data_IF_892161169935
#
_entry.id   IF_892161169935
#
_cell.length_a   1.000
_cell.length_b   1.000
_cell.length_c   1.000
_cell.angle_alpha   90.00
_cell.angle_beta   90.00
_cell.angle_gamma   90.00
#
_symmetry.space_group_name_H-M   'P 1'
#
loop_
_entity.id
_entity.type
_entity.pdbx_description
1 polymer ?
#
# COMPACT_ATOMS: atom_id res chain seq x y z
N UNK A 1 11.36 3.89 -70.46
CA UNK A 1 11.82 3.53 -69.86
C UNK A 1 12.68 3.68 -68.51
N UNK A 2 12.28 4.78 -67.85
CA UNK A 2 12.01 5.17 -66.12
C UNK A 2 10.88 3.88 -65.70
N UNK A 3 9.54 4.35 -66.21
CA UNK A 3 8.46 2.91 -65.65
C UNK A 3 8.89 1.19 -65.25
N UNK A 4 9.64 1.21 -66.48
CA UNK A 4 10.10 -0.35 -65.79
C UNK A 4 10.81 -1.00 -64.88
N UNK A 5 12.27 0.10 -64.72
CA UNK A 5 13.21 0.26 -63.58
C UNK A 5 12.05 0.25 -62.32
N UNK A 6 11.47 1.42 -61.76
CA UNK A 6 10.55 1.13 -60.54
C UNK A 6 9.69 -0.42 -60.58
N UNK A 7 9.22 -0.59 -61.54
CA UNK A 7 8.32 -1.76 -61.60
C UNK A 7 9.58 -3.02 -60.99
N UNK A 8 10.04 -3.29 -61.35
CA UNK A 8 11.54 -4.58 -61.07
C UNK A 8 11.52 -4.07 -60.08
N UNK A 9 12.30 -3.13 -59.31
CA UNK A 9 12.68 -2.87 -57.61
C UNK A 9 11.14 -2.96 -56.73
N UNK A 10 10.06 -2.70 -56.99
CA UNK A 10 9.16 -3.32 -56.14
C UNK A 10 8.87 -4.49 -56.18
N UNK A 11 8.99 -5.37 -57.37
CA UNK A 11 9.02 -6.97 -57.53
C UNK A 11 10.24 -7.83 -57.04
N UNK A 12 11.36 -6.93 -56.71
CA UNK A 12 12.51 -7.68 -56.09
C UNK A 12 12.47 -7.35 -54.61
N UNK A 13 11.71 -6.37 -54.01
CA UNK A 13 11.92 -6.07 -52.31
C UNK A 13 10.34 -7.04 -52.41
N UNK A 14 9.32 -6.87 -52.95
CA UNK A 14 8.32 -8.09 -52.66
C UNK A 14 8.83 -9.15 -52.33
N UNK A 15 9.44 -10.30 -53.30
CA UNK A 15 10.60 -11.24 -53.28
C UNK A 15 11.43 -11.60 -51.59
N UNK A 16 11.80 -10.48 -51.80
CA UNK A 16 12.98 -10.47 -50.61
C UNK A 16 12.07 -10.59 -49.16
N UNK A 17 11.07 -9.83 -48.87
CA UNK A 17 10.41 -9.73 -48.05
C UNK A 17 9.89 -11.09 -47.97
N UNK A 18 9.04 -11.87 -48.68
CA UNK A 18 8.42 -13.17 -48.88
C UNK A 18 9.45 -14.07 -48.32
N UNK A 19 10.61 -14.13 -48.62
CA UNK A 19 11.75 -15.03 -48.45
C UNK A 19 12.36 -14.80 -46.99
N UNK A 20 12.44 -13.37 -46.20
CA UNK A 20 12.33 -13.41 -44.93
C UNK A 20 11.37 -13.85 -44.51
N UNK A 21 10.14 -13.66 -44.52
CA UNK A 21 8.85 -14.11 -43.87
C UNK A 21 9.08 -15.50 -43.68
N UNK A 22 9.43 -16.50 -44.85
CA UNK A 22 9.45 -17.99 -45.09
C UNK A 22 10.58 -17.73 -44.05
N UNK A 23 11.80 -17.69 -44.46
CA UNK A 23 12.78 -17.58 -43.17
C UNK A 23 12.54 -17.27 -42.03
N UNK A 24 11.92 -16.63 -41.60
CA UNK A 24 11.05 -16.71 -40.17
C UNK A 24 10.47 -17.73 -39.88
N UNK A 25 9.33 -18.23 -40.51
CA UNK A 25 9.08 -19.11 -40.62
C UNK A 25 9.07 -20.47 -40.39
N UNK A 26 10.25 -20.85 -40.93
CA UNK A 26 11.18 -21.75 -41.00
C UNK A 26 12.20 -22.00 -39.76
N UNK A 27 12.40 -21.29 -39.29
CA UNK A 27 13.32 -20.60 -37.94
C UNK A 27 12.42 -20.83 -36.94
N UNK A 28 11.14 -21.55 -36.71
CA UNK A 28 11.21 -22.06 -35.56
C UNK A 28 11.86 -23.82 -34.99
N UNK A 29 12.54 -23.73 -34.06
CA UNK A 29 13.53 -25.09 -34.58
C UNK A 29 11.81 -26.39 -33.74
N UNK A 30 12.23 -27.21 -34.29
CA UNK A 30 12.08 -28.05 -34.09
C UNK A 30 12.23 -28.70 -32.93
N UNK A 31 11.24 -28.49 -31.51
CA UNK A 31 11.83 -29.07 -30.21
C UNK A 31 10.37 -30.08 -30.39
N UNK A 32 9.79 -31.21 -30.32
CA UNK A 32 9.13 -32.01 -30.27
C UNK A 32 8.16 -31.43 -28.93
N UNK A 33 7.01 -31.49 -28.68
CA UNK A 33 6.97 -31.24 -27.34
C UNK A 33 6.85 -32.09 -26.26
N UNK A 34 7.63 -32.85 -26.05
CA UNK A 34 8.19 -34.06 -24.77
C UNK A 34 8.90 -32.90 -24.09
N UNK A 35 9.51 -31.60 -24.43
CA UNK A 35 10.24 -31.01 -23.39
C UNK A 35 10.28 -29.77 -22.95
N UNK A 36 8.56 -29.21 -22.28
CA UNK A 36 8.27 -28.48 -22.37
C UNK A 36 8.73 -27.49 -21.14
N UNK A 37 9.39 -28.41 -20.36
CA UNK A 37 10.04 -27.98 -18.90
C UNK A 37 11.45 -27.80 -18.84
N UNK A 38 12.55 -28.26 -20.15
CA UNK A 38 13.65 -27.85 -20.25
C UNK A 38 14.33 -26.33 -20.03
N UNK A 39 13.19 -25.22 -21.15
CA UNK A 39 13.33 -24.34 -21.37
C UNK A 39 13.65 -23.25 -19.71
N UNK A 40 12.72 -23.73 -18.97
CA UNK A 40 12.68 -23.61 -18.06
C UNK A 40 14.05 -23.63 -16.93
N UNK A 41 14.13 -25.03 -16.91
CA UNK A 41 15.46 -25.51 -16.17
C UNK A 41 16.79 -24.65 -16.53
N UNK A 42 16.57 -24.63 -18.20
CA UNK A 42 17.98 -23.81 -18.63
C UNK A 42 17.62 -22.53 -17.92
N UNK A 43 16.42 -21.93 -17.97
CA UNK A 43 16.49 -20.55 -17.54
C UNK A 43 16.89 -20.22 -16.10
N UNK A 44 16.32 -21.14 -15.05
CA UNK A 44 17.11 -21.30 -13.30
C UNK A 44 18.19 -21.76 -13.85
N UNK A 45 19.15 -22.29 -14.55
CA UNK A 45 20.65 -23.11 -14.14
C UNK A 45 21.40 -21.09 -14.58
N UNK A 46 20.95 -20.80 -15.77
CA UNK A 46 21.20 -19.47 -16.54
C UNK A 46 21.48 -18.74 -15.16
N UNK A 47 20.50 -18.37 -14.90
CA UNK A 47 19.95 -17.62 -13.84
C UNK A 47 20.88 -17.49 -11.98
N UNK A 48 21.03 -18.44 -11.91
CA UNK A 48 22.13 -19.21 -11.07
C UNK A 48 23.45 -19.42 -11.14
N UNK A 49 24.01 -19.48 -12.58
CA UNK A 49 25.26 -19.02 -13.03
C UNK A 49 25.62 -17.69 -13.48
N UNK A 50 24.72 -16.74 -13.41
CA UNK A 50 24.81 -15.40 -13.75
C UNK A 50 24.82 -14.98 -12.25
N UNK A 51 23.74 -15.02 -11.44
CA UNK A 51 23.82 -14.57 -10.24
C UNK A 51 25.17 -14.95 -9.34
N UNK A 52 25.87 -15.95 -9.13
CA UNK A 52 27.26 -16.97 -8.78
C UNK A 52 28.40 -15.70 -9.91
N UNK A 53 28.25 -15.77 -10.72
CA UNK A 53 29.24 -14.58 -11.74
C UNK A 53 29.07 -12.93 -11.11
N UNK A 54 27.93 -12.75 -10.86
CA UNK A 54 28.03 -11.56 -10.70
C UNK A 54 28.49 -10.89 -9.06
N UNK A 55 28.04 -12.22 -8.04
CA UNK A 55 29.01 -12.22 -6.98
C UNK A 55 30.46 -12.01 -6.90
N UNK A 56 31.24 -13.30 -7.98
CA UNK A 56 32.38 -13.17 -7.83
C UNK A 56 33.01 -12.00 -8.56
N UNK A 57 32.29 -11.58 -9.68
CA UNK A 57 33.04 -10.32 -9.93
C UNK A 57 32.73 -8.90 -8.92
N UNK A 58 31.72 -8.96 -8.44
CA UNK A 58 31.50 -8.24 -7.00
C UNK A 58 32.98 -8.30 -5.86
N UNK A 59 33.40 -9.52 -6.02
CA UNK A 59 34.49 -9.99 -4.57
C UNK A 59 35.74 -9.69 -5.42
N UNK A 60 36.17 -9.39 -6.80
CA UNK A 60 37.21 -9.47 -7.63
C UNK A 60 37.59 -7.73 -7.67
N UNK A 61 36.12 -7.60 -8.35
CA UNK A 61 36.68 -5.53 -8.49
C UNK A 61 35.98 -4.82 -7.46
N UNK A 62 36.77 -3.47 -7.49
CA UNK A 62 36.81 -2.53 -6.87
C UNK A 62 35.05 -1.88 -7.23
N UNK A 63 34.64 -1.73 -5.69
CA UNK A 63 33.24 -0.57 -6.33
C UNK A 63 32.81 0.19 -7.59
N UNK A 64 34.61 0.48 -7.89
CA UNK A 64 33.94 1.67 -8.92
C UNK A 64 34.07 1.24 -10.24
N UNK A 65 35.09 -0.13 -10.35
CA UNK A 65 34.86 -0.63 -11.59
C UNK A 65 33.23 -1.88 -11.62
N UNK A 66 33.02 -2.04 -10.61
CA UNK A 66 31.62 -3.02 -10.85
C UNK A 66 30.74 -2.39 -10.93
N UNK A 67 30.49 -0.82 -10.93
CA UNK A 67 29.63 0.23 -10.85
C UNK A 67 30.11 0.49 -12.41
N UNK A 68 31.08 -0.03 -13.01
CA UNK A 68 31.32 0.48 -14.38
C UNK A 68 30.77 -0.81 -15.23
N UNK A 69 30.94 -1.77 -15.06
CA UNK A 69 30.30 -3.12 -15.75
C UNK A 69 29.31 -3.11 -15.73
N UNK A 70 28.07 -2.65 -14.19
CA UNK A 70 26.65 -2.60 -14.56
C UNK A 70 26.24 -1.96 -14.97
N UNK A 71 26.98 -0.44 -15.16
CA UNK A 71 26.41 0.33 -16.57
C UNK A 71 26.77 0.05 -17.93
N UNK A 72 27.28 -0.49 -18.14
CA UNK A 72 27.56 -0.90 -19.58
C UNK A 72 26.79 -1.95 -20.18
N UNK A 73 26.56 -2.93 -19.27
CA UNK A 73 25.39 -3.57 -19.09
C UNK A 73 23.82 -2.99 -19.19
N UNK A 74 23.99 -2.10 -18.83
CA UNK A 74 22.44 -1.55 -18.81
C UNK A 74 21.75 -1.29 -17.37
N UNK A 75 22.15 -2.01 -16.15
CA UNK A 75 21.91 -1.92 -15.09
C UNK A 75 22.04 -1.02 -14.02
N UNK A 76 21.28 -0.32 -13.37
CA UNK A 76 21.31 0.14 -12.43
C UNK A 76 21.33 -0.38 -10.86
N UNK A 77 20.41 -0.98 -10.45
CA UNK A 77 19.72 -1.91 -9.20
C UNK A 77 18.93 -3.12 -9.37
N UNK A 78 19.28 -3.53 -10.42
CA UNK A 78 18.83 -5.36 -10.69
C UNK A 78 19.63 -6.14 -10.24
N UNK A 79 20.99 -5.72 -10.03
CA UNK A 79 22.05 -6.58 -9.45
C UNK A 79 22.31 -7.11 -8.22
N UNK A 80 21.12 -6.71 -7.35
CA UNK A 80 20.74 -6.66 -5.86
C UNK A 80 19.69 -7.63 -5.53
N UNK A 81 19.10 -8.05 -6.91
CA UNK A 81 18.17 -9.54 -6.85
C UNK A 81 19.02 -10.94 -6.90
N UNK A 82 20.09 -10.40 -8.10
CA UNK A 82 21.03 -12.00 -8.46
C UNK A 82 21.76 -12.07 -7.01
N UNK A 83 22.41 -11.18 -6.67
CA UNK A 83 23.07 -11.20 -5.40
C UNK A 83 22.83 -12.08 -4.49
N UNK A 84 21.85 -11.31 -4.12
CA UNK A 84 20.94 -12.34 -2.81
C UNK A 84 20.96 -13.84 -3.30
N UNK A 85 20.37 -13.84 -4.58
CA UNK A 85 20.00 -15.32 -5.08
C UNK A 85 21.43 -15.86 -4.64
N UNK A 86 22.53 -15.16 -5.23
CA UNK A 86 24.08 -15.80 -5.32
C UNK A 86 24.65 -16.39 -3.47
N UNK A 87 24.07 -15.28 -2.49
CA UNK A 87 24.45 -15.54 -1.21
C UNK A 87 23.33 -16.34 -0.59
N UNK A 88 22.19 -16.72 -1.12
CA UNK A 88 20.97 -17.73 -0.13
C UNK A 88 21.55 -19.13 -1.03
N UNK A 89 22.13 -19.48 -2.78
CA UNK A 89 22.35 -20.64 -2.87
C UNK A 89 23.58 -20.71 -3.27
N UNK A 90 25.05 -20.08 -2.50
CA UNK A 90 25.99 -20.45 -2.43
C UNK A 90 26.96 -22.12 -2.12
N UNK A 91 26.07 -22.58 -1.43
CA UNK A 91 26.39 -24.22 -1.20
C UNK A 91 25.81 -25.20 -2.37
N UNK A 92 25.06 -24.38 -3.05
CA UNK A 92 24.27 -25.22 -3.87
C UNK A 92 24.85 -25.92 -5.70
N UNK A 93 24.92 -26.94 -6.09
CA UNK A 93 25.29 -26.47 -7.45
C UNK A 93 23.83 -26.32 -7.95
N UNK A 94 24.62 -25.61 -9.73
CA UNK A 94 23.38 -24.78 -10.69
C UNK A 94 22.56 -26.14 -10.68
N UNK A 95 23.27 -26.94 -11.29
CA UNK A 95 22.47 -28.36 -11.60
C UNK A 95 21.47 -28.86 -10.82
N UNK A 96 21.58 -29.21 -9.09
CA UNK A 96 20.97 -29.25 -7.96
C UNK A 96 19.46 -28.35 -8.29
N UNK A 97 19.52 -27.23 -8.40
CA UNK A 97 18.10 -26.44 -8.55
C UNK A 97 17.74 -26.19 -9.76
N UNK A 98 17.86 -26.50 -10.79
CA UNK A 98 17.95 -27.00 -12.23
C UNK A 98 15.77 -27.27 -12.54
N UNK A 99 15.64 -28.31 -11.73
CA UNK A 99 14.45 -28.75 -11.57
C UNK A 99 13.30 -27.38 -10.65
N UNK A 100 13.85 -26.38 -10.22
CA UNK A 100 13.19 -25.45 -9.59
C UNK A 100 12.62 -24.26 -10.97
N UNK A 101 11.44 -23.65 -10.10
CA UNK A 101 10.93 -22.58 -11.35
C UNK A 101 11.52 -21.69 -10.56
N UNK A 102 12.01 -20.03 -11.66
CA UNK A 102 12.90 -19.37 -11.45
C UNK A 102 12.23 -18.22 -10.31
N UNK A 103 10.73 -18.34 -10.41
CA UNK A 103 10.30 -16.94 -9.88
C UNK A 103 10.48 -17.60 -7.95
N UNK A 104 10.69 -18.93 -7.84
CA UNK A 104 10.37 -19.53 -6.57
C UNK A 104 11.73 -19.25 -6.06
N UNK A 105 13.14 -19.41 -6.75
CA UNK A 105 14.46 -19.13 -6.68
C UNK A 105 14.49 -17.71 -6.07
N UNK A 106 13.79 -16.88 -6.84
CA UNK A 106 13.77 -15.53 -6.50
C UNK A 106 13.40 -15.12 -4.97
N UNK A 107 11.67 -15.87 -4.66
CA UNK A 107 10.78 -15.59 -3.56
C UNK A 107 11.76 -16.28 -2.23
N UNK A 108 12.64 -17.24 -2.38
CA UNK A 108 13.57 -18.15 -1.30
C UNK A 108 14.42 -16.93 -1.01
N UNK A 109 15.64 -17.02 -1.90
CA UNK A 109 16.13 -15.73 -1.82
C UNK A 109 15.84 -13.82 -1.72
N UNK A 110 14.99 -13.66 -1.45
CA UNK A 110 14.55 -12.31 -0.96
C UNK A 110 14.46 -11.68 -0.06
N UNK A 111 13.75 -13.35 0.65
CA UNK A 111 13.11 -13.54 2.01
C UNK A 111 13.70 -14.47 3.22
N UNK A 112 14.96 -14.34 3.11
CA UNK A 112 16.11 -15.06 3.65
C UNK A 112 15.69 -15.69 4.98
N UNK A 113 15.62 -14.54 5.75
CA UNK A 113 14.71 -14.65 7.35
C UNK A 113 13.84 -15.49 7.25
N UNK A 114 12.66 -15.81 6.52
CA UNK A 114 11.39 -16.62 5.93
C UNK A 114 11.88 -17.62 6.17
N UNK A 115 12.31 -17.96 4.98
CA UNK A 115 12.85 -19.29 4.11
C UNK A 115 13.73 -19.71 4.21
N UNK A 116 14.78 -19.32 5.36
CA UNK A 116 16.21 -19.81 5.71
C UNK A 116 16.78 -21.54 5.67
N UNK A 117 15.52 -21.78 6.64
CA UNK A 117 14.94 -22.97 7.25
C UNK A 117 15.02 -24.24 6.20
N UNK A 118 14.25 -23.58 4.82
CA UNK A 118 13.81 -24.16 3.90
C UNK A 118 15.16 -24.77 2.96
N UNK A 119 15.86 -23.82 2.73
CA UNK A 119 17.25 -23.41 2.17
C UNK A 119 17.95 -24.41 2.87
N UNK A 120 18.12 -24.59 3.80
CA UNK A 120 19.02 -25.37 4.68
C UNK A 120 18.29 -26.70 4.84
N UNK A 121 17.35 -26.99 4.87
CA UNK A 121 16.43 -28.32 4.54
C UNK A 121 16.57 -28.63 3.12
N UNK A 122 16.80 -28.15 2.10
CA UNK A 122 17.31 -28.42 0.98
C UNK A 122 18.50 -29.10 0.56
N UNK A 123 19.55 -28.99 1.48
CA UNK A 123 20.96 -29.32 1.35
C UNK A 123 20.78 -30.86 1.69
N UNK A 124 19.79 -31.41 2.46
CA UNK A 124 20.24 -32.69 2.99
C UNK A 124 19.02 -33.53 1.94
N UNK A 125 18.54 -32.94 1.36
CA UNK A 125 17.55 -33.68 0.20
C UNK A 125 18.53 -34.26 -0.89
N UNK A 126 18.31 -35.77 -1.15
CA UNK A 126 19.11 -36.16 -2.67
C UNK A 126 18.51 -35.72 -4.37
N UNK A 127 16.89 -35.33 -3.92
CA UNK A 127 16.87 -34.31 -5.15
C UNK A 127 16.01 -33.58 -4.77
N UNK A 128 16.49 -32.32 -5.36
CA UNK A 128 15.27 -30.80 -5.16
C UNK A 128 14.58 -30.70 -6.31
N UNK A 129 13.25 -30.88 -6.25
CA UNK A 129 12.13 -30.42 -7.38
C UNK A 129 11.30 -29.10 -6.77
N UNK A 130 11.18 -28.59 -7.56
CA UNK A 130 9.46 -28.09 -7.62
C UNK A 130 8.52 -28.18 -6.78
N UNK A 131 8.11 -29.40 -6.41
CA UNK A 131 7.14 -30.11 -5.17
C UNK A 131 7.84 -29.91 -3.62
N UNK A 132 8.85 -30.57 -3.63
CA UNK A 132 9.60 -30.69 -2.51
C UNK A 132 10.20 -29.26 -1.87
N UNK A 133 10.36 -28.29 -2.46
CA UNK A 133 10.22 -26.85 -2.08
C UNK A 133 9.09 -25.98 -1.60
N UNK A 134 8.07 -26.63 -2.26
CA UNK A 134 7.00 -25.96 -1.96
C UNK A 134 6.31 -26.58 -0.56
N UNK A 135 6.37 -27.59 -0.88
CA UNK A 135 6.11 -29.07 0.50
C UNK A 135 6.63 -28.33 1.99
N UNK A 136 8.10 -27.67 1.36
CA UNK A 136 9.09 -27.21 2.49
C UNK A 136 8.47 -26.02 2.68
N UNK A 137 8.30 -24.98 2.31
CA UNK A 137 7.49 -23.42 2.24
C UNK A 137 6.27 -23.57 3.41
N UNK A 138 5.58 -24.63 2.72
CA UNK A 138 3.82 -24.85 3.42
C UNK A 138 4.09 -25.67 4.69
N UNK A 139 5.22 -26.27 5.19
CA UNK A 139 5.15 -26.80 6.57
C UNK A 139 6.06 -25.68 7.42
N UNK A 140 6.84 -24.23 6.85
CA UNK A 140 7.37 -23.13 7.50
C UNK A 140 6.19 -22.23 7.63
N UNK A 141 4.87 -22.32 7.59
CA UNK A 141 3.99 -21.93 7.73
C UNK A 141 3.09 -21.54 8.86
N UNK A 142 3.98 -20.89 9.90
CA UNK A 142 3.21 -21.25 11.35
C UNK A 142 1.74 -21.33 11.17
N UNK A 143 0.85 -22.47 11.78
CA UNK A 143 -0.33 -22.05 11.56
C UNK A 143 -0.99 -20.93 12.03
N UNK A 144 -1.65 -20.57 11.15
CA UNK A 144 -2.31 -19.19 11.36
C UNK A 144 -3.42 -19.67 12.31
N UNK A 145 -3.44 -19.65 13.29
CA UNK A 145 -4.79 -20.01 14.37
C UNK A 145 -5.89 -19.11 13.92
N UNK A 146 -6.82 -19.73 13.55
CA UNK A 146 -8.43 -19.24 12.93
C UNK A 146 -8.62 -18.04 13.66
N UNK A 147 -8.15 -16.84 13.77
CA UNK A 147 -9.31 -15.43 14.61
C UNK A 147 -10.25 -15.64 14.44
N UNK A 148 -10.82 -15.96 15.75
CA UNK A 148 -12.38 -15.92 16.19
C UNK A 148 -12.39 -14.81 15.70
N UNK A 149 -13.63 -14.84 14.58
CA UNK A 149 -14.10 -13.84 13.96
C UNK A 149 -15.14 -13.22 14.82
N UNK A 150 -15.11 -12.61 15.56
CA UNK A 150 -16.15 -11.51 16.42
C UNK A 150 -16.85 -11.27 14.91
N UNK A 151 -18.35 -10.87 15.03
CA UNK A 151 -18.42 -10.54 13.82
C UNK A 151 -18.40 -8.86 14.07
N UNK A 152 -17.30 -8.07 13.58
CA UNK A 152 -16.91 -7.23 13.12
C UNK A 152 -18.06 -6.23 12.12
N UNK A 153 -18.97 -5.27 12.61
CA UNK A 153 -19.61 -4.29 12.06
C UNK A 153 -18.76 -3.03 11.21
N UNK A 154 -17.53 -2.93 10.89
CA UNK A 154 -17.06 -2.23 10.91
C UNK A 154 -16.78 -2.82 9.14
N UNK A 155 -16.24 -1.35 8.05
CA UNK A 155 -16.38 -1.78 6.73
C UNK A 155 -15.02 -0.80 6.55
N UNK A 156 -14.08 -0.97 5.68
CA UNK A 156 -13.10 -0.16 4.54
C UNK A 156 -13.71 0.61 3.81
N UNK A 157 -13.61 1.92 3.38
CA UNK A 157 -13.56 2.81 1.89
C UNK A 157 -12.61 2.69 1.26
N UNK A 158 -12.43 2.56 0.04
CA UNK A 158 -11.57 2.86 -1.18
C UNK A 158 -10.55 3.59 -0.83
N UNK A 159 -10.51 4.36 0.04
CA UNK A 159 -9.94 5.44 0.49
C UNK A 159 -9.18 5.21 1.50
N UNK A 160 -9.22 3.98 2.17
CA UNK A 160 -8.87 3.65 3.36
C UNK A 160 -9.22 4.54 4.58
N UNK A 161 -10.77 4.75 4.76
CA UNK A 161 -11.15 5.39 5.74
C UNK A 161 -12.68 4.75 6.55
N UNK A 162 -13.22 4.25 7.13
CA UNK A 162 -13.83 3.36 8.58
C UNK A 162 -15.20 3.77 8.40
N UNK A 163 -15.89 2.96 8.08
CA UNK A 163 -17.50 3.63 8.09
C UNK A 163 -17.77 1.79 9.32
N UNK A 164 -19.06 1.90 10.16
CA UNK A 164 -20.26 0.91 10.95
C UNK A 164 -21.27 0.73 9.40
N UNK A 165 -21.38 -0.91 9.77
CA UNK A 165 -22.70 -1.14 8.53
C UNK A 165 -23.67 -2.14 9.76
N UNK A 166 -24.24 -1.67 10.32
CA UNK A 166 -25.67 -2.63 11.05
C UNK A 166 -25.66 -3.77 9.91
N UNK A 167 -25.78 -5.02 9.86
CA UNK A 167 -26.27 -5.93 9.47
C UNK A 167 -27.90 -5.65 9.30
N UNK A 168 -28.88 -6.26 8.20
CA UNK A 168 -30.41 -6.17 8.30
C UNK A 168 -30.82 -6.80 10.05
N UNK A 169 -31.59 -5.69 10.45
CA UNK A 169 -32.37 -5.84 12.27
C UNK A 169 -33.88 -7.21 11.56
N UNK A 170 -33.87 -7.89 11.79
CA UNK A 170 -35.03 -9.43 11.14
C UNK A 170 -35.77 -9.52 12.54
N UNK A 171 -36.32 -8.52 13.57
CA UNK A 171 -37.69 -8.46 14.51
C UNK A 171 -38.94 -8.77 13.76
N UNK A 172 -39.19 -9.95 14.66
CA UNK A 172 -40.62 -10.13 14.76
C UNK A 172 -41.88 -9.21 15.33
N UNK A 173 -41.64 -8.35 15.66
CA UNK A 173 -42.18 -7.20 16.07
C UNK A 173 -42.58 -6.15 15.48
N UNK A 174 -41.39 -5.96 14.86
CA UNK A 174 -41.00 -4.74 13.66
C UNK A 174 -40.37 -3.53 14.22
N UNK A 175 -40.93 -3.64 16.00
CA UNK A 175 -41.16 -2.48 16.67
C UNK A 175 -39.42 -1.75 16.34
N UNK A 176 -38.31 -1.68 16.65
CA UNK A 176 -37.00 -1.38 16.05
C UNK A 176 -37.35 -0.64 14.89
N UNK A 177 -37.91 -0.97 13.94
CA UNK A 177 -37.93 -0.29 12.49
C UNK A 177 -39.08 0.69 12.43
N UNK A 178 -40.24 0.66 12.95
CA UNK A 178 -41.63 1.57 13.17
C UNK A 178 -41.07 2.32 13.99
N UNK A 179 -40.57 2.26 14.72
CA UNK A 179 -40.34 3.68 15.65
C UNK A 179 -39.21 4.29 15.25
N UNK A 180 -37.91 3.54 14.80
CA UNK A 180 -37.13 4.66 14.32
C UNK A 180 -37.52 5.43 12.84
N UNK A 181 -38.57 4.84 12.26
CA UNK A 181 -39.12 5.80 11.55
C UNK A 181 -40.00 6.61 11.79
N UNK A 182 -40.89 6.18 13.08
CA UNK A 182 -41.60 7.36 13.16
C UNK A 182 -40.75 8.37 13.66
N UNK A 183 -39.48 8.67 14.77
CA UNK A 183 -38.74 9.24 15.37
C UNK A 183 -38.23 10.06 14.03
N UNK A 184 -37.72 9.44 12.65
CA UNK A 184 -37.36 10.38 11.80
C UNK A 184 -38.39 11.23 11.19
N UNK A 185 -39.89 10.59 10.98
CA UNK A 185 -40.87 11.80 10.43
C UNK A 185 -41.29 12.60 11.83
N UNK A 186 -41.33 12.39 12.63
CA UNK A 186 -41.78 13.13 13.46
C UNK A 186 -40.99 14.34 13.91
N UNK A 187 -40.10 13.80 14.35
CA UNK A 187 -38.59 14.79 14.77
C UNK A 187 -37.71 15.48 13.85
N UNK A 188 -38.20 14.83 12.60
CA UNK A 188 -37.09 15.23 10.96
C UNK A 188 -35.94 15.01 11.43
N UNK A 189 -35.33 14.16 12.20
CA UNK A 189 -33.85 13.57 12.87
C UNK A 189 -33.70 12.96 11.23
N UNK A 190 -32.42 12.50 11.02
CA UNK A 190 -31.99 11.25 10.35
C UNK A 190 -31.69 10.32 11.13
N UNK A 191 -31.76 8.96 10.69
CA UNK A 191 -31.54 7.59 11.63
C UNK A 191 -30.36 7.57 12.23
N UNK A 192 -28.56 8.32 11.36
CA UNK A 192 -27.86 8.24 11.84
C UNK A 192 -27.66 8.96 13.42
N UNK A 193 -28.54 10.40 13.41
CA UNK A 193 -28.39 10.83 14.40
C UNK A 193 -29.24 10.06 15.34
N UNK A 194 -30.54 9.57 14.96
CA UNK A 194 -31.16 8.87 16.14
C UNK A 194 -30.37 7.56 17.04
N UNK A 195 -29.75 7.00 16.44
CA UNK A 195 -28.87 6.01 16.70
C UNK A 195 -27.55 6.29 17.47
N UNK A 196 -27.11 7.68 16.70
CA UNK A 196 -25.80 7.98 18.00
C UNK A 196 -26.30 8.59 19.47
N UNK A 197 -27.54 9.38 19.77
CA UNK A 197 -28.09 9.27 20.62
C UNK A 197 -28.42 8.53 21.75
N UNK A 198 -29.34 7.58 20.72
CA UNK A 198 -29.57 5.68 21.44
C UNK A 198 -28.54 5.40 22.02
N UNK A 199 -26.96 5.37 21.39
CA UNK A 199 -25.87 4.87 21.86
C UNK A 199 -25.28 5.57 22.96
N UNK A 200 -25.53 7.11 22.95
CA UNK A 200 -24.87 7.38 24.12
C UNK A 200 -25.89 7.33 25.19
N UNK A 201 -27.36 7.20 25.40
CA UNK A 201 -27.91 6.92 26.19
C UNK A 201 -27.62 6.00 26.81
N UNK A 202 -27.31 4.63 26.44
CA UNK A 202 -27.16 3.23 26.65
C UNK A 202 -25.89 3.21 27.56
N UNK A 203 -25.14 4.09 27.15
CA UNK A 203 -23.68 4.47 27.75
C UNK A 203 -23.81 4.73 28.91
N UNK A 204 -24.49 6.28 28.93
CA UNK A 204 -25.05 6.93 29.95
C UNK A 204 -25.86 6.10 31.22
N UNK A 205 -26.85 5.11 30.57
CA UNK A 205 -27.02 4.10 31.51
C UNK A 205 -25.96 3.06 32.12
N UNK A 206 -25.60 2.32 30.97
CA UNK A 206 -23.93 1.43 32.31
C UNK A 206 -23.09 2.10 32.30
N UNK A 207 -23.04 3.10 32.45
CA UNK A 207 -22.12 4.30 33.64
C UNK A 207 -22.50 4.66 34.79
N UNK A 208 -23.91 4.40 34.93
CA UNK A 208 -24.66 4.51 36.48
C UNK A 208 -25.26 5.98 35.91
N UNK A 209 -24.74 6.80 35.38
CA UNK A 209 -25.82 8.28 34.97
C UNK A 209 -27.07 8.42 34.67
N UNK A 210 -27.41 7.33 34.41
CA UNK A 210 -29.37 7.57 33.89
C UNK A 210 -29.45 6.22 35.00
N UNK A 211 -30.77 6.72 35.25
CA UNK A 211 -31.43 5.56 36.51
C UNK A 211 -32.86 5.32 35.61
N UNK A 212 -33.37 4.08 35.49
CA UNK A 212 -34.79 3.71 35.21
C UNK A 212 -35.20 4.13 36.37
N UNK A 213 -36.58 5.59 36.47
CA UNK A 213 -37.27 5.59 37.06
C UNK A 213 -38.53 4.70 36.58
N UNK A 214 -39.31 3.50 37.11
CA UNK A 214 -40.19 2.92 36.99
C UNK A 214 -41.43 4.28 37.51
N UNK A 215 -42.28 4.51 36.81
CA UNK A 215 -43.51 4.90 36.82
C UNK A 215 -44.17 4.22 38.17
N UNK A 216 -44.26 5.43 39.13
CA UNK A 216 -45.15 4.92 40.37
C UNK A 216 -46.60 4.73 39.80
N UNK A 217 -47.35 3.84 40.23
CA UNK A 217 -48.61 3.55 40.16
C UNK A 217 -49.51 4.82 40.66
N UNK A 218 -49.61 5.89 40.76
CA UNK A 218 -51.04 6.77 41.03
C UNK A 218 -52.27 5.74 41.64
N UNK A 219 -52.33 5.11 42.63
CA UNK A 219 -53.27 4.94 43.03
C UNK A 219 -54.21 5.85 43.56
N UNK A 220 -54.79 6.33 42.78
CA UNK A 220 -55.74 6.82 43.02
C UNK A 220 -56.92 6.34 44.35
N UNK A 221 -56.62 7.28 45.37
CA UNK A 221 -57.96 7.37 46.04
C UNK A 221 -58.20 8.57 46.52
N UNK A 222 -59.23 9.24 46.14
CA UNK A 222 -59.97 10.25 46.54
C UNK A 222 -60.18 10.68 47.82
N UNK A 223 -59.97 11.46 48.96
CA UNK A 223 -60.50 12.00 49.70
C UNK A 223 -60.36 13.38 49.95
N UNK A 224 -61.14 14.43 49.68
CA UNK A 224 -61.00 16.01 49.84
C UNK A 224 -60.70 16.17 51.51
N UNK A 225 -60.59 16.96 51.41
CA UNK A 225 -60.71 18.38 52.18
C UNK A 225 -59.40 19.54 52.72
N UNK A 226 -59.42 20.07 52.40
CA UNK A 226 -59.61 21.62 52.58
C UNK A 226 -57.77 22.26 53.03
N UNK A 227 -57.73 23.60 52.91
CA UNK A 227 -57.23 24.63 53.04
C UNK A 227 -55.50 24.71 53.27
N UNK A 228 -55.65 25.58 52.12
CA UNK A 228 -54.82 27.45 52.38
C UNK A 228 -53.65 27.21 52.71
N UNK A 229 -53.16 28.32 51.94
CA UNK A 229 -51.80 29.05 51.96
C UNK A 229 -50.01 28.83 52.05
N UNK A 230 -49.19 29.39 51.38
CA UNK A 230 -48.99 30.64 51.11
C UNK A 230 -47.95 30.48 50.30
N UNK A 231 -47.47 31.39 48.96
CA UNK A 231 -46.53 31.79 48.31
C UNK A 231 -44.74 31.60 49.52
N UNK A 232 -43.79 31.02 48.83
CA UNK A 232 -42.55 31.55 48.62
C UNK A 232 -41.58 30.93 48.23
N UNK A 233 -41.34 31.48 47.04
CA UNK A 233 -39.71 30.71 46.31
C UNK A 233 -38.74 31.65 47.49
N UNK A 234 -37.25 30.84 47.78
CA UNK A 234 -36.25 31.96 47.17
C UNK A 234 -35.23 31.34 46.71
N UNK A 235 -34.89 32.12 45.34
CA UNK A 235 -32.95 31.45 45.38
C UNK A 235 -32.60 31.91 46.13
N UNK A 236 -30.96 31.38 45.74
CA UNK A 236 -30.00 31.97 46.16
C UNK A 236 -28.83 31.07 46.62
N UNK A 237 -27.71 30.74 46.06
CA UNK A 237 -26.88 30.04 46.14
C UNK A 237 -25.89 30.30 47.16
N UNK A 238 -24.77 29.66 47.77
CA UNK A 238 -23.77 30.17 48.81
C UNK A 238 -23.20 28.72 48.88
N UNK A 239 -21.78 28.72 48.81
CA UNK A 239 -20.65 27.98 49.09
C UNK A 239 -20.54 27.31 50.34
N UNK A 240 -19.72 26.62 50.32
CA UNK A 240 -18.43 25.81 51.20
C UNK A 240 -18.24 26.60 52.87
N UNK A 241 -18.40 25.29 53.60
CA UNK A 241 -17.24 25.13 54.58
C UNK A 241 -17.76 23.76 55.72
N UNK A 242 -16.78 22.95 55.58
CA UNK A 242 -15.42 22.04 56.45
C UNK A 242 -16.98 21.72 57.77
N UNK A 243 -16.94 20.68 58.69
CA UNK A 243 -16.13 19.61 59.16
C UNK A 243 -16.63 18.48 59.94
N UNK A 244 -15.49 17.13 59.58
CA UNK A 244 -15.46 16.12 60.11
C UNK A 244 -16.50 15.25 61.47
N UNK A 245 -17.02 14.59 61.19
CA UNK A 245 -16.61 13.43 62.40
C UNK A 245 -16.42 11.68 61.69
N UNK A 246 -15.51 11.45 62.08
CA UNK A 246 -15.15 10.01 61.66
C UNK A 246 -15.82 8.75 62.83
N UNK A 247 -16.48 7.48 61.97
CA UNK A 247 -16.28 6.52 62.93
C UNK A 247 -15.77 5.66 61.70
N UNK A 248 -14.70 4.35 62.15
CA UNK A 248 -14.11 3.43 62.26
C UNK A 248 -14.68 2.33 62.71
N UNK A 249 -15.12 1.41 62.10
CA UNK A 249 -15.20 -0.13 62.67
C UNK A 249 -14.68 -1.12 61.59
N UNK A 250 -13.60 -1.99 62.58
CA UNK A 250 -12.86 -2.71 62.00
C UNK A 250 -13.24 -4.51 61.79
N UNK A 251 -12.35 -4.82 61.06
CA UNK A 251 -11.88 -6.10 60.26
C UNK A 251 -12.35 -7.26 60.13
N UNK A 252 -12.58 -8.37 59.26
CA UNK A 252 -11.75 -9.56 59.48
C UNK A 252 -11.42 -10.65 58.44
N UNK A 253 -10.06 -10.58 58.96
CA UNK A 253 -8.55 -11.86 58.04
C UNK A 253 -9.09 -12.73 57.52
N UNK A 254 -8.50 -13.24 56.49
CA UNK A 254 -8.19 -14.79 56.32
C UNK A 254 -6.91 -14.56 55.17
N UNK A 255 -5.82 -14.88 55.85
CA UNK A 255 -4.37 -15.28 55.31
C UNK A 255 -3.80 -16.26 54.27
N UNK A 256 -2.38 -16.05 53.55
CA UNK A 256 -1.80 -17.08 53.60
C UNK A 256 -0.67 -16.25 52.19
N UNK A 257 0.59 -15.95 52.60
CA UNK A 257 1.76 -16.66 52.75
C UNK A 257 2.13 -17.58 51.57
N UNK A 258 3.22 -17.40 51.53
CA UNK A 258 4.95 -16.48 51.94
C UNK A 258 6.20 -16.41 50.51
N UNK A 259 7.53 -15.68 51.29
CA UNK A 259 8.47 -15.40 50.79
C UNK A 259 9.12 -16.58 49.80
N UNK A 260 9.91 -15.95 48.65
CA UNK A 260 11.31 -16.37 48.97
C UNK A 260 12.37 -15.54 48.05
N UNK A 261 13.35 -14.51 48.41
CA UNK A 261 14.43 -13.82 48.29
C UNK A 261 15.65 -14.60 48.04
N UNK A 262 16.19 -14.64 46.61
CA UNK A 262 17.73 -15.07 46.46
C UNK A 262 18.53 -14.60 45.73
N UNK A 263 19.31 -13.42 46.22
CA UNK A 263 20.60 -12.91 46.38
C UNK A 263 21.87 -14.25 46.12
N UNK A 264 22.25 -14.30 44.60
CA UNK A 264 24.07 -14.64 44.55
C UNK A 264 24.60 -14.16 43.57
N UNK A 265 25.59 -13.63 44.09
CA UNK A 265 27.19 -12.93 43.42
C UNK A 265 27.87 -14.31 43.02
N UNK A 266 28.76 -13.75 41.76
CA UNK A 266 30.13 -14.42 41.72
C UNK A 266 30.76 -13.88 40.53
N UNK A 267 31.64 -13.38 40.45
CA UNK A 267 33.16 -13.75 40.15
C UNK A 267 32.82 -13.62 38.26
N UNK A 268 34.21 -12.59 38.06
CA UNK A 268 35.04 -12.70 37.34
C UNK A 268 35.59 -13.76 35.37
N UNK A 269 35.31 -12.72 34.66
CA UNK A 269 36.86 -12.46 33.81
C UNK A 269 36.81 -11.59 33.03
N UNK A 270 38.03 -10.96 33.51
CA UNK A 270 38.34 -10.24 32.40
C UNK A 270 39.33 -11.08 31.55
N UNK A 271 39.81 -10.62 29.92
CA UNK A 271 40.80 -9.48 30.00
C UNK A 271 41.09 -8.66 28.68
N UNK A 272 41.77 -7.61 28.86
CA UNK A 272 43.07 -7.06 28.44
C UNK A 272 42.80 -6.14 27.28
N UNK A 273 42.98 -5.20 27.03
CA UNK A 273 43.74 -3.88 26.29
C UNK A 273 43.95 -3.89 25.08
N UNK A 274 42.71 -2.36 24.77
CA UNK A 274 43.23 -1.64 23.71
C UNK A 274 42.43 -0.52 23.84
N UNK A 275 43.35 0.23 24.42
CA UNK A 275 43.12 1.44 24.91
C UNK A 275 42.73 2.45 23.70
N UNK A 276 41.92 2.92 23.52
CA UNK A 276 41.54 4.23 22.79
C UNK A 276 41.34 5.29 23.81
N UNK A 277 42.30 6.13 23.47
CA UNK A 277 42.30 7.45 23.45
C UNK A 277 42.13 8.24 22.57
N UNK A 278 41.16 9.02 23.02
CA UNK A 278 40.45 10.09 22.40
C UNK A 278 41.19 11.09 22.53
N UNK A 279 41.71 11.80 21.64
CA UNK A 279 42.17 13.04 21.13
C UNK A 279 41.30 13.80 20.69
N UNK A 280 40.78 15.03 20.43
CA UNK A 280 39.92 15.85 19.29
C UNK A 280 40.56 16.83 18.96
N UNK A 281 39.56 16.98 17.14
CA UNK A 281 39.57 17.90 16.63
C UNK A 281 40.67 18.14 15.76
N UNK A 282 40.21 18.81 14.35
CA UNK A 282 39.17 19.72 14.13
C UNK A 282 38.28 19.38 12.79
N UNK A 283 36.83 19.88 13.38
CA UNK A 283 35.81 20.15 12.33
C UNK A 283 36.26 20.07 10.63
N UNK A 284 34.98 19.79 9.95
CA UNK A 284 34.48 19.81 8.75
C UNK A 284 35.70 19.60 7.55
N UNK A 285 35.37 18.48 6.98
CA UNK A 285 34.05 18.78 5.40
C UNK A 285 34.38 17.59 4.24
N UNK A 286 32.98 16.94 4.77
CA UNK A 286 32.72 15.95 3.63
C UNK A 286 31.02 15.97 3.93
N UNK A 287 30.29 16.54 3.37
CA UNK A 287 28.58 16.32 3.28
C UNK A 287 28.41 14.91 3.13
N UNK A 288 27.91 14.05 3.99
CA UNK A 288 26.74 13.01 3.83
C UNK A 288 25.79 13.30 3.33
N UNK A 289 25.60 12.72 2.04
CA UNK A 289 24.76 13.02 1.67
C UNK A 289 23.25 12.00 2.24
N UNK A 290 22.59 13.27 3.39
CA UNK A 290 21.42 12.63 3.60
C UNK A 290 20.03 12.46 2.65
N UNK A 291 19.62 11.33 1.59
CA UNK A 291 18.92 11.04 1.28
C UNK A 291 17.56 10.69 1.97
N UNK A 292 17.63 12.09 3.16
CA UNK A 292 16.23 11.96 4.15
C UNK A 292 14.99 11.56 3.40
N UNK A 293 14.15 11.11 3.77
CA UNK A 293 12.77 10.33 3.08
C UNK A 293 12.20 11.81 2.85
N UNK A 294 12.34 11.90 1.72
CA UNK A 294 11.45 13.76 0.74
C UNK A 294 10.36 13.17 0.68
N UNK A 295 9.14 14.03 1.32
CA UNK A 295 8.12 13.79 0.84
C UNK A 295 7.51 13.75 -0.86
N UNK A 296 7.17 13.01 -0.89
CA UNK A 296 6.53 12.89 -2.65
C UNK A 296 6.08 13.77 -2.82
N UNK A 297 5.18 14.65 -2.03
CA UNK A 297 4.97 16.32 -2.49
C UNK A 297 6.03 17.23 -2.93
N UNK A 298 7.10 17.00 -2.21
CA UNK A 298 8.29 17.79 -2.21
C UNK A 298 9.08 17.48 -3.43
N UNK A 299 8.92 16.05 -3.67
CA UNK A 299 9.75 15.68 -5.04
C UNK A 299 8.75 16.30 -6.68
N UNK A 300 7.57 16.22 -6.28
CA UNK A 300 7.15 16.50 -7.36
C UNK A 300 6.76 18.13 -7.54
N UNK A 301 6.87 18.89 -6.75
CA UNK A 301 6.88 20.23 -6.78
C UNK A 301 8.78 21.01 -7.27
N UNK A 302 9.60 19.98 -6.42
CA UNK A 302 10.76 20.08 -6.94
C UNK A 302 11.13 19.66 -8.54
N UNK A 303 10.29 18.46 -9.17
CA UNK A 303 10.58 18.30 -10.53
C UNK A 303 9.70 19.15 -11.42
N UNK A 304 8.41 19.52 -10.98
CA UNK A 304 7.43 20.96 -11.53
C UNK A 304 8.65 22.39 -11.93
N UNK A 305 9.44 22.36 -10.92
CA UNK A 305 10.10 23.51 -10.45
C UNK A 305 11.41 23.71 -11.91
N UNK A 306 12.29 22.30 -12.21
CA UNK A 306 13.05 22.21 -12.43
C UNK A 306 13.12 21.68 -13.99
N UNK A 307 11.38 21.17 -14.30
CA UNK A 307 11.48 20.76 -15.39
C UNK A 307 11.83 21.56 -16.85
N UNK A 308 12.37 20.86 -17.99
CA UNK A 308 12.67 21.25 -19.14
C UNK A 308 12.03 21.28 -20.17
N UNK A 309 10.94 19.95 -19.77
CA UNK A 309 10.39 19.85 -21.10
C UNK A 309 8.59 18.66 -20.62
N UNK A 310 8.04 18.98 -21.35
CA UNK A 310 7.05 18.34 -20.87
C UNK A 310 6.40 16.66 -20.31
N UNK A 311 7.76 16.32 -21.52
CA UNK A 311 7.80 14.68 -20.58
C UNK A 311 8.36 14.60 -19.43
N UNK A 312 9.03 15.24 -19.11
CA UNK A 312 9.32 14.87 -17.37
C UNK A 312 7.84 15.55 -15.98
N UNK A 313 7.35 16.33 -17.23
CA UNK A 313 6.09 16.83 -16.19
C UNK A 313 5.31 15.82 -15.86
N UNK A 314 5.06 15.32 -17.36
CA UNK A 314 4.01 14.18 -17.84
C UNK A 314 4.48 12.99 -16.71
N UNK A 315 5.72 12.36 -17.24
CA UNK A 315 5.93 11.46 -16.13
C UNK A 315 5.87 11.71 -14.80
N UNK A 316 6.45 12.89 -14.33
CA UNK A 316 6.15 13.10 -12.44
C UNK A 316 4.82 13.08 -12.03
N UNK A 317 4.11 13.68 -12.84
CA UNK A 317 2.51 13.34 -12.74
C UNK A 317 1.95 11.95 -12.96
N UNK A 318 2.66 11.60 -13.37
CA UNK A 318 2.33 9.96 -13.83
C UNK A 318 2.30 8.91 -12.08
N UNK A 319 3.53 9.23 -11.73
CA UNK A 319 4.15 8.81 -10.88
C UNK A 319 3.54 9.05 -9.24
N UNK A 320 3.18 10.44 -9.44
CA UNK A 320 2.67 11.51 -7.88
C UNK A 320 1.24 11.69 -8.49
N UNK A 321 0.50 11.08 -9.32
CA UNK A 321 -0.89 12.42 -9.60
C UNK A 321 -1.61 12.57 -8.59
N UNK A 322 -1.73 11.77 -7.10
CA UNK A 322 -2.90 11.94 -6.42
C UNK A 322 -2.16 13.77 -5.23
N UNK A 323 -1.06 13.98 -5.37
CA UNK A 323 -0.69 14.84 -5.11
C UNK A 323 -0.34 16.28 -6.45
N UNK A 324 -0.94 16.35 -7.43
CA UNK A 324 -1.14 17.05 -8.01
C UNK A 324 -1.52 18.21 -7.85
N UNK A 325 -2.74 18.25 -7.25
CA UNK A 325 -3.46 19.85 -6.76
C UNK A 325 -2.47 20.17 -6.16
N UNK A 326 -1.99 19.80 -4.53
CA UNK A 326 -1.22 20.34 -3.52
C UNK A 326 0.23 20.72 -4.09
N UNK A 327 0.38 20.14 -4.86
CA UNK A 327 2.03 20.84 -5.27
C UNK A 327 1.53 22.06 -6.89
N UNK A 328 0.16 21.99 -7.26
CA UNK A 328 0.30 22.92 -8.01
C UNK A 328 -0.47 24.42 -7.47
N UNK A 329 -0.61 24.19 -6.29
CA UNK A 329 -1.09 25.13 -5.38
C UNK A 329 0.08 25.74 -4.72
N UNK A 330 1.01 25.31 -4.34
CA UNK A 330 2.55 25.39 -4.24
C UNK A 330 3.22 26.20 -4.98
N UNK A 331 2.69 26.09 -6.36
CA UNK A 331 3.53 26.47 -7.40
C UNK A 331 3.37 28.19 -7.50
N UNK A 332 4.29 28.68 -7.39
CA UNK A 332 4.34 30.34 -7.78
C UNK A 332 3.46 30.89 -9.25
N UNK A 333 2.83 31.71 -9.19
CA UNK A 333 2.51 32.55 -10.82
C UNK A 333 3.16 32.54 -11.83
N UNK A 334 4.63 32.82 -11.68
CA UNK A 334 5.14 32.69 -12.85
C UNK A 334 5.75 31.20 -13.48
N UNK A 335 5.70 30.12 -12.32
CA UNK A 335 6.09 28.58 -12.56
C UNK A 335 4.62 27.83 -13.48
N UNK A 336 3.97 28.62 -12.08
CA UNK A 336 2.50 28.07 -13.62
C UNK A 336 2.63 28.29 -14.86
N UNK A 337 3.15 29.74 -15.37
CA UNK A 337 2.79 30.54 -16.73
C UNK A 337 4.06 29.76 -17.43
N UNK A 338 4.93 29.17 -17.04
CA UNK A 338 6.24 28.48 -17.58
C UNK A 338 5.69 27.20 -17.97
N UNK A 339 5.18 26.72 -17.03
CA UNK A 339 4.32 24.95 -17.19
C UNK A 339 3.66 25.08 -18.31
N UNK A 340 2.45 26.08 -18.04
CA UNK A 340 1.52 26.61 -19.41
C UNK A 340 2.40 26.62 -20.49
N UNK A 341 3.29 27.00 -20.55
CA UNK A 341 4.01 27.67 -21.97
C UNK A 341 4.83 26.32 -22.43
N UNK A 342 4.96 24.98 -21.39
CA UNK A 342 5.61 23.80 -21.85
C UNK A 342 4.79 22.76 -21.85
N UNK A 343 3.45 22.76 -21.48
CA UNK A 343 2.40 21.70 -21.96
C UNK A 343 1.83 21.91 -23.39
N UNK A 344 1.55 20.54 -24.44
CA UNK A 344 1.56 20.90 -25.59
C UNK A 344 -0.05 21.64 -26.15
N UNK A 345 0.15 21.63 -27.04
CA UNK A 345 -1.15 22.47 -27.67
C UNK A 345 -2.70 21.23 -27.19
N UNK A 346 -2.16 20.00 -27.66
CA UNK A 346 -3.19 18.85 -27.98
C UNK A 346 -3.71 18.53 -26.59
N UNK A 347 -2.51 18.69 -24.95
CA UNK A 347 -3.12 18.37 -23.99
C UNK A 347 -4.10 19.35 -23.62
N UNK A 348 -3.90 21.02 -24.11
CA UNK A 348 -4.49 22.20 -23.42
C UNK A 348 -6.00 22.02 -24.30
N UNK A 349 -6.25 21.69 -25.46
CA UNK A 349 -7.05 21.33 -26.32
C UNK A 349 -8.16 20.02 -25.44
N UNK A 350 -7.70 18.94 -25.07
CA UNK A 350 -7.94 18.19 -24.13
C UNK A 350 -8.36 18.85 -23.07
N UNK A 351 -7.78 19.30 -22.06
CA UNK A 351 -8.00 19.94 -20.92
C UNK A 351 -9.16 20.93 -20.92
N UNK A 352 -9.24 21.45 -22.12
CA UNK A 352 -10.52 22.59 -22.41
C UNK A 352 -11.23 21.79 -22.62
N UNK A 353 -11.69 20.78 -23.83
CA UNK A 353 -13.08 19.97 -23.68
C UNK A 353 -13.42 19.05 -22.47
N UNK A 354 -11.98 19.07 -21.55
CA UNK A 354 -12.57 17.97 -20.31
C UNK A 354 -13.63 19.50 -19.13
N UNK A 355 -12.81 20.35 -19.47
CA UNK A 355 -13.35 21.65 -18.73
C UNK A 355 -14.77 21.63 -19.54
N UNK A 356 -15.18 22.09 -20.68
CA UNK A 356 -16.40 21.76 -21.02
C UNK A 356 -16.94 21.20 -20.90
N UNK A 357 -16.90 20.09 -20.55
CA UNK A 357 -17.76 18.73 -20.49
C UNK A 357 -17.91 17.75 -21.90
N UNK A 358 -16.94 18.49 -22.56
CA UNK A 358 -17.35 17.46 -24.03
C UNK A 358 -16.61 15.95 -23.70
N UNK A 359 -15.61 15.44 -22.85
CA UNK A 359 -14.97 14.56 -22.68
C UNK A 359 -14.91 14.20 -20.43
N UNK A 360 -15.38 13.38 -20.65
CA UNK A 360 -14.92 12.82 -18.84
C UNK A 360 -13.76 12.77 -18.17
N UNK A 361 -12.65 11.87 -19.08
CA UNK A 361 -11.49 11.71 -19.00
C UNK A 361 -10.54 11.52 -20.26
N UNK A 362 -9.10 12.14 -19.72
CA UNK A 362 -7.89 11.73 -20.71
C UNK A 362 -6.87 11.08 -20.13
N UNK A 363 -5.91 10.59 -20.98
CA UNK A 363 -4.65 10.07 -20.38
C UNK A 363 -3.69 10.17 -21.59
N UNK A 364 -2.33 10.44 -21.42
CA UNK A 364 -1.43 10.76 -22.23
C UNK A 364 -1.06 8.85 -22.17
N UNK A 365 -0.81 8.01 -23.12
CA UNK A 365 -0.31 6.97 -23.20
C UNK A 365 1.26 7.04 -23.57
N UNK A 366 1.58 7.62 -24.98
CA UNK A 366 2.65 8.28 -25.71
C UNK A 366 2.47 9.41 -26.30
N UNK A 367 3.68 9.82 -26.80
CA UNK A 367 4.14 11.08 -27.47
C UNK A 367 2.82 11.05 -28.73
N UNK A 368 2.21 12.03 -28.65
CA UNK A 368 1.10 11.76 -29.52
C UNK A 368 0.22 11.11 -29.64
N UNK A 369 -0.19 10.33 -28.81
CA UNK A 369 -1.26 9.69 -28.14
C UNK A 369 -2.06 9.72 -27.36
N UNK A 370 -2.99 9.64 -27.59
CA UNK A 370 -3.62 10.29 -26.07
C UNK A 370 -5.33 9.30 -25.85
N UNK A 371 -5.41 8.76 -25.10
CA UNK A 371 -6.71 7.70 -24.40
C UNK A 371 -7.61 8.99 -24.04
N UNK A 372 -8.99 8.70 -24.64
CA UNK A 372 -9.77 9.76 -24.25
C UNK A 372 -11.26 8.73 -23.78
N UNK A 373 -11.87 9.56 -22.31
CA UNK A 373 -13.23 9.25 -22.41
C UNK A 373 -14.25 10.18 -22.58
N UNK A 374 -15.05 9.64 -23.64
CA UNK A 374 -16.20 10.84 -23.40
C UNK A 374 -17.60 10.30 -23.34
N UNK A 375 -18.72 11.06 -23.04
CA UNK A 375 -19.92 10.92 -23.00
C UNK A 375 -20.71 9.94 -23.73
N UNK A 376 -20.82 8.77 -23.41
CA UNK A 376 -21.99 7.91 -24.82
C UNK A 376 -20.51 6.58 -25.05
N UNK A 377 -19.42 6.61 -24.74
CA UNK A 377 -18.62 5.50 -24.48
C UNK A 377 -18.06 5.26 -23.62
N UNK A 378 -18.41 3.66 -23.43
CA UNK A 378 -17.32 3.19 -22.46
C UNK A 378 -15.91 2.80 -22.23
N UNK A 379 -15.52 2.60 -23.39
CA UNK A 379 -14.27 2.23 -23.46
C UNK A 379 -13.41 3.82 -23.76
N UNK A 380 -12.19 3.40 -23.18
CA UNK A 380 -11.53 4.30 -23.67
C UNK A 380 -10.93 4.25 -24.99
N UNK A 381 -11.07 5.40 -25.91
CA UNK A 381 -10.85 5.58 -27.20
C UNK A 381 -9.31 6.04 -27.91
N UNK A 382 -8.45 5.77 -28.33
CA UNK A 382 -7.14 5.72 -28.63
C UNK A 382 -7.52 7.01 -30.04
N UNK A 383 -6.88 8.38 -29.74
CA UNK A 383 -6.83 9.54 -30.22
C UNK A 383 -5.18 9.72 -30.65
N UNK A 384 -5.05 9.77 -32.23
CA UNK A 384 -3.61 10.36 -31.92
C UNK A 384 -3.61 11.98 -32.37
N UNK A 385 -2.64 12.70 -31.74
CA UNK A 385 -2.17 14.70 -32.13
C UNK A 385 -3.07 14.83 -33.56
N UNK A 386 -2.64 14.10 -34.68
CA UNK A 386 -3.23 14.06 -35.83
C UNK A 386 -4.27 14.05 -36.37
N UNK A 387 -5.23 13.44 -35.01
CA UNK A 387 -6.90 13.71 -35.30
C UNK A 387 -7.81 13.52 -34.29
N UNK A 388 -7.05 14.79 -33.30
CA UNK A 388 -7.71 15.05 -32.18
C UNK A 388 -8.44 16.18 -32.48
N UNK A 389 -8.24 17.10 -33.40
CA UNK A 389 -8.97 18.16 -34.50
C UNK A 389 -10.76 17.37 -34.71
N UNK A 390 -10.24 17.00 -35.19
CA UNK A 390 -11.64 15.92 -36.30
C UNK A 390 -12.15 15.10 -35.27
N UNK A 391 -11.89 14.67 -34.20
CA UNK A 391 -12.24 13.89 -33.37
C UNK A 391 -13.29 14.93 -31.91
N UNK A 392 -12.31 15.91 -31.25
CA UNK A 392 -13.02 17.00 -30.96
C UNK A 392 -14.76 17.85 -31.49
N UNK A 393 -14.30 17.93 -32.91
CA UNK A 393 -15.37 17.86 -33.82
C UNK A 393 -16.69 17.59 -33.74
N UNK A 394 -16.21 16.42 -33.46
CA UNK A 394 -17.42 15.38 -33.12
C UNK A 394 -17.77 15.19 -32.07
N UNK A 395 -17.39 15.64 -31.09
CA UNK A 395 -18.24 15.32 -29.95
C UNK A 395 -18.58 16.77 -29.23
#
# INVERSE_FOLDING_TARGET
MMTQLALDEQTIAQRELEQYIEAQANAIPDVPPGSAFEPIAQATENILAHAMWLAQQKENLSKKEYRKLLRQQGWKTEDTKYLKVAAAFKLFAHRDLSKIEPSTIFRLANNPKKYQSAIDQLLDLPEITQATVRDLITQQRSPKEPKQKLPSIWRQTKNGGRYCQIPPIHEESEQTGTTLQQMMDDEGLSAQRIVAEAIALRQAYLEGRLVLVQPQQETSTNSEQDATIAVQQPDVSQEIDSEAVAQETTLQVIAIAEDVDFEDQSDYNEPVVGAWTFEPEPEKDDCEDDTANVSPVLLLIETLQKASSWQEISLALKNYGEYKQLAWDALTPLEKKRLASLTPTEVRKLSAAKKAGKIIDFKEVQEDVYQVQHHGCVFWEVVSASRLDSFLAQL
#
